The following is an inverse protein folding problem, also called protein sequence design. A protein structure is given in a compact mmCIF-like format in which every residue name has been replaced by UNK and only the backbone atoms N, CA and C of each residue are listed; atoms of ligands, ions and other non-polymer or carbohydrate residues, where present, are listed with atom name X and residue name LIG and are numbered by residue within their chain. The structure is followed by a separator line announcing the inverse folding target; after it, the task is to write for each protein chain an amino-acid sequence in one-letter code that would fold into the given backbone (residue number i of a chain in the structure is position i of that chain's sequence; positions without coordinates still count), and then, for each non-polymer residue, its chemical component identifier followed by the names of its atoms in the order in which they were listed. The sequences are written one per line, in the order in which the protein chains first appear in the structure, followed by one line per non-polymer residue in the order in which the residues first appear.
data_IF_749139608609
#
_entry.id   IF_749139608609
#
_cell.length_a   1.000
_cell.length_b   1.000
_cell.length_c   1.000
_cell.angle_alpha   90.00
_cell.angle_beta   90.00
_cell.angle_gamma   90.00
#
_symmetry.space_group_name_H-M   'P 1'
#
loop_
_entity.id
_entity.type
_entity.pdbx_description
1 polymer ?
#
# COMPACT_ATOMS: atom_id res chain seq x y z
N UNK A 1 32.86 27.09 -10.75
CA UNK A 1 32.30 27.67 -9.55
C UNK A 1 31.40 27.97 -9.29
N UNK A 2 31.33 26.76 -7.77
CA UNK A 2 30.50 26.52 -6.64
C UNK A 2 29.09 25.90 -7.24
N UNK A 3 28.82 24.57 -7.11
CA UNK A 3 29.06 23.38 -5.85
C UNK A 3 27.41 24.30 -4.84
N UNK A 4 26.28 23.64 -5.06
CA UNK A 4 25.06 23.71 -4.52
C UNK A 4 25.27 22.26 -3.87
N UNK A 5 25.61 21.83 -2.58
CA UNK A 5 25.64 20.58 -2.26
C UNK A 5 24.66 20.70 -1.26
N UNK A 6 23.43 19.51 -2.19
CA UNK A 6 22.35 19.68 -1.35
C UNK A 6 22.89 18.98 0.73
N UNK A 7 22.59 18.97 1.12
CA UNK A 7 22.78 18.52 3.04
C UNK A 7 21.52 17.20 2.42
N UNK A 8 22.45 16.20 2.65
CA UNK A 8 21.29 15.36 3.17
C UNK A 8 21.05 15.46 4.74
N UNK A 9 20.01 15.89 4.60
CA UNK A 9 19.50 15.50 6.14
C UNK A 9 18.87 14.24 6.28
N UNK A 10 19.03 13.60 7.18
CA UNK A 10 18.70 12.59 7.85
C UNK A 10 17.95 12.45 8.74
N UNK A 11 16.90 13.81 8.54
CA UNK A 11 15.42 13.51 9.06
C UNK A 11 14.24 12.88 8.32
N UNK A 12 13.81 11.52 8.59
CA UNK A 12 12.97 10.74 7.72
C UNK A 12 12.28 11.54 7.27
N UNK A 13 12.57 11.81 5.55
CA UNK A 13 11.52 12.58 4.58
C UNK A 13 10.31 11.48 4.75
N UNK A 14 9.04 12.17 5.86
CA UNK A 14 7.95 12.23 5.50
C UNK A 14 7.24 11.53 4.17
N UNK A 15 7.38 12.62 3.28
CA UNK A 15 7.06 12.12 2.28
C UNK A 15 7.80 10.91 1.84
N UNK A 16 8.92 10.71 1.36
CA UNK A 16 9.58 9.47 1.73
C UNK A 16 9.17 8.05 1.89
N UNK A 17 8.56 8.48 3.61
CA UNK A 17 7.96 7.44 3.83
C UNK A 17 6.60 6.66 3.70
N UNK A 18 5.65 7.98 3.49
CA UNK A 18 4.59 7.88 2.37
C UNK A 18 4.39 7.38 1.43
N UNK A 19 5.71 8.00 0.55
CA UNK A 19 5.87 7.11 -1.19
C UNK A 19 6.29 5.83 -0.65
N UNK A 20 7.26 5.54 0.14
CA UNK A 20 7.51 3.71 0.20
C UNK A 20 6.28 3.21 0.55
N UNK A 21 5.24 3.74 1.13
CA UNK A 21 3.94 2.99 1.45
C UNK A 21 3.02 3.14 0.50
N UNK A 22 2.83 3.95 -0.23
CA UNK A 22 1.88 3.91 -1.07
C UNK A 22 2.40 4.33 -2.93
N UNK A 23 3.83 4.25 -2.92
CA UNK A 23 4.36 4.27 -4.04
C UNK A 23 4.28 2.61 -4.86
N UNK A 24 3.58 1.63 -4.22
CA UNK A 24 3.74 0.08 -4.84
C UNK A 24 2.86 0.27 -6.05
N UNK A 25 3.11 -0.44 -6.79
CA UNK A 25 2.20 -0.45 -8.19
C UNK A 25 0.78 -0.65 -8.22
N UNK A 26 0.96 -1.40 -7.09
CA UNK A 26 -0.79 -2.03 -6.88
C UNK A 26 -1.35 -1.33 -5.54
N UNK A 27 -0.94 -0.33 -4.86
CA UNK A 27 -1.07 0.45 -3.62
C UNK A 27 -2.09 1.34 -3.67
N UNK A 28 -2.01 1.95 -4.96
CA UNK A 28 -3.38 3.11 -5.10
C UNK A 28 -4.40 2.45 -5.54
N UNK A 29 -4.33 1.42 -6.74
CA UNK A 29 -5.63 0.71 -7.26
C UNK A 29 -6.51 -0.03 -5.93
N UNK A 30 -5.36 -1.09 -4.78
CA UNK A 30 -5.89 -1.45 -2.95
C UNK A 30 -7.02 -0.15 -2.54
N UNK A 31 -5.76 1.21 -2.65
CA UNK A 31 -6.67 2.02 -1.32
C UNK A 31 -7.95 2.80 -2.27
N UNK A 32 -8.03 2.38 -3.66
CA UNK A 32 -9.07 3.06 -4.21
C UNK A 32 -10.21 1.86 -3.97
N UNK A 33 -10.07 0.58 -4.13
CA UNK A 33 -10.89 -0.07 -4.20
C UNK A 33 -11.44 -0.36 -2.62
N UNK A 34 -10.32 0.13 -1.74
CA UNK A 34 -11.33 -0.07 -0.17
C UNK A 34 -12.09 1.17 0.39
N UNK A 35 -11.71 2.15 -0.56
CA UNK A 35 -12.44 3.56 -0.36
C UNK A 35 -13.67 3.91 -0.10
N UNK A 36 -14.63 2.60 -0.63
CA UNK A 36 -16.00 2.37 -0.23
C UNK A 36 -16.54 1.20 0.56
N UNK A 37 -15.39 0.96 1.58
CA UNK A 37 -15.14 0.26 2.36
C UNK A 37 -14.70 -1.34 2.32
N UNK A 38 -14.82 -2.21 3.70
CA UNK A 38 -14.02 -3.40 3.17
C UNK A 38 -14.53 -4.39 2.40
N UNK A 39 -13.90 -4.82 1.46
CA UNK A 39 -14.08 -6.23 -0.11
C UNK A 39 -13.60 -7.35 0.49
N UNK A 40 -14.19 -8.33 -0.29
CA UNK A 40 -13.32 -9.49 0.10
C UNK A 40 -12.79 -9.73 -0.57
N UNK A 41 -11.68 -10.50 -0.01
CA UNK A 41 -10.08 -10.79 -0.94
C UNK A 41 -10.70 -11.18 -2.86
N UNK A 42 -11.44 -11.88 -3.04
CA UNK A 42 -12.03 -12.55 -4.93
C UNK A 42 -12.59 -10.76 -5.29
N UNK A 43 -13.03 -9.94 -4.49
CA UNK A 43 -13.82 -8.85 -5.01
C UNK A 43 -12.78 -8.04 -5.68
N UNK A 44 -11.69 -7.73 -4.47
CA UNK A 44 -10.41 -6.79 -4.89
C UNK A 44 -9.82 -7.53 -5.74
N UNK A 45 -9.71 -8.86 -6.13
CA UNK A 45 -8.74 -9.39 -7.16
C UNK A 45 -9.62 -8.94 -8.64
N UNK A 46 -10.79 -8.95 -8.56
CA UNK A 46 -11.52 -8.63 -9.37
C UNK A 46 -11.63 -7.07 -9.72
N UNK A 47 -11.59 -6.59 -9.08
CA UNK A 47 -11.45 -4.95 -9.15
C UNK A 47 -9.94 -4.61 -9.63
N UNK A 48 -9.27 -5.44 -9.33
CA UNK A 48 -7.77 -4.99 -9.73
C UNK A 48 -7.35 -5.83 -10.85
N UNK A 49 -7.45 -5.11 -12.21
CA UNK A 49 -6.83 -5.91 -13.58
C UNK A 49 -5.73 -6.61 -13.56
N UNK A 50 -5.02 -7.08 -13.43
CA UNK A 50 -3.74 -8.06 -13.70
C UNK A 50 -3.06 -8.00 -12.70
N UNK A 51 -3.48 -7.85 -11.66
CA UNK A 51 -3.06 -8.11 -10.16
C UNK A 51 -2.83 -10.02 -9.82
N UNK A 52 -2.01 -10.21 -9.44
CA UNK A 52 -2.28 -11.72 -9.13
C UNK A 52 -2.28 -12.34 -7.77
N UNK A 53 -2.96 -13.13 -7.57
CA UNK A 53 -3.33 -13.28 -6.32
C UNK A 53 -1.97 -12.81 -5.47
N UNK A 54 -0.69 -13.70 -5.47
CA UNK A 54 0.12 -13.59 -4.51
C UNK A 54 1.00 -12.30 -4.50
N UNK A 55 0.25 -11.07 -5.45
CA UNK A 55 1.03 -9.58 -5.05
C UNK A 55 -0.29 -9.29 -4.10
N UNK A 56 -1.54 -9.85 -4.60
CA UNK A 56 -2.39 -9.19 -3.73
C UNK A 56 -2.45 -9.02 -2.44
N UNK A 57 -1.32 -10.24 -2.06
CA UNK A 57 -1.43 -10.86 -0.99
C UNK A 57 -0.18 -9.89 -0.26
N UNK A 58 0.98 -10.31 -1.14
CA UNK A 58 1.97 -9.73 -0.34
C UNK A 58 2.15 -7.81 -0.14
N UNK A 59 0.85 -7.10 -1.06
CA UNK A 59 0.85 -5.72 -0.85
C UNK A 59 -0.30 -5.51 0.07
N UNK A 60 -1.14 -6.04 0.55
CA UNK A 60 -1.88 -5.95 1.60
C UNK A 60 -1.10 -6.10 3.01
N UNK A 61 -0.23 -7.20 2.99
CA UNK A 61 0.51 -7.23 4.23
C UNK A 61 1.68 -6.53 4.38
N UNK A 62 1.92 -5.75 3.04
CA UNK A 62 3.05 -4.86 2.88
C UNK A 62 2.01 -3.58 4.07
N UNK A 63 0.91 -3.36 3.61
CA UNK A 63 -0.03 -2.01 4.29
C UNK A 63 -0.59 -2.17 5.60
N UNK A 64 -0.82 -3.72 5.86
CA UNK A 64 -1.38 -3.60 7.54
C UNK A 64 -0.16 -3.18 8.40
N UNK A 65 1.56 -3.88 7.89
CA UNK A 65 2.67 -3.42 8.30
C UNK A 65 2.77 -1.96 8.14
N UNK A 66 2.15 -0.83 7.83
CA UNK A 66 2.53 0.22 7.43
C UNK A 66 1.44 1.19 8.09
N UNK A 67 0.56 -0.05 8.87
CA UNK A 67 -0.63 1.19 9.79
C UNK A 67 -1.87 1.76 8.87
N UNK A 68 -1.51 1.50 7.57
CA UNK A 68 -2.64 1.81 6.96
C UNK A 68 -3.75 1.06 6.66
N UNK A 69 -3.82 -0.18 6.68
CA UNK A 69 -4.82 -0.94 6.77
C UNK A 69 -5.36 -1.50 8.62
N UNK A 70 -6.30 -1.35 9.11
CA UNK A 70 -6.41 -2.33 10.28
C UNK A 70 -5.91 -3.55 10.46
N UNK A 71 -5.34 -3.92 11.14
CA UNK A 71 -4.71 -5.36 11.63
C UNK A 71 -5.96 -5.77 12.19
N UNK A 72 -6.56 -7.51 11.88
CA UNK A 72 -6.22 -8.39 10.59
C UNK A 72 -7.13 -8.20 9.56
N UNK A 73 -6.71 -7.39 8.94
CA UNK A 73 -7.21 -7.16 7.69
C UNK A 73 -7.48 -8.10 6.48
N UNK A 74 -6.49 -9.11 6.44
CA UNK A 74 -6.45 -10.20 5.74
C UNK A 74 -6.99 -11.49 6.27
N UNK A 75 -7.35 -11.51 7.73
CA UNK A 75 -8.39 -12.82 8.45
C UNK A 75 -9.97 -12.09 8.35
N UNK A 76 -10.24 -10.88 8.34
CA UNK A 76 -11.39 -10.23 7.77
C UNK A 76 -11.94 -10.44 6.02
N UNK A 77 -11.14 -10.26 5.94
CA UNK A 77 -11.13 -10.56 3.96
C UNK A 77 -11.73 -12.24 4.14
N UNK A 78 -11.08 -13.05 4.65
CA UNK A 78 -11.04 -14.59 3.85
C UNK A 78 -12.48 -14.85 4.94
N UNK A 79 -13.07 -14.53 5.83
CA UNK A 79 -14.53 -14.51 6.29
C UNK A 79 -15.30 -14.07 5.83
N UNK A 80 -15.18 -12.76 5.31
CA UNK A 80 -16.41 -12.29 4.10
C UNK A 80 -16.81 -12.83 3.14
#
# INVERSE_FOLDING_TARGET
MNEKKNKKNEERCALQEILAIIGGKWSMSIIYALFHGKKRFSELERMIPKINTRMLVKELKNMEATELLPEPFLQLCRQQ
#
